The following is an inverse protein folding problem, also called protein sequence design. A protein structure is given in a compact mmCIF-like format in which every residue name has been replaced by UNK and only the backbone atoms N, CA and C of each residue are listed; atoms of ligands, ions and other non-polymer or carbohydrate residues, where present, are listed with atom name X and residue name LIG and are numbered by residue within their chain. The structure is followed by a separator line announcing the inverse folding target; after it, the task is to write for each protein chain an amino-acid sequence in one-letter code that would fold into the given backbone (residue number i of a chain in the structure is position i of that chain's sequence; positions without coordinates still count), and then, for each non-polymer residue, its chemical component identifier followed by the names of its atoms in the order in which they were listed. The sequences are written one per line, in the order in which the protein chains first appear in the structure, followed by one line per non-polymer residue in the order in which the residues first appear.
data_IF_966935218689
#
_entry.id   IF_966935218689
#
_cell.length_a   1.000
_cell.length_b   1.000
_cell.length_c   1.000
_cell.angle_alpha   90.00
_cell.angle_beta   90.00
_cell.angle_gamma   90.00
#
_symmetry.space_group_name_H-M   'P 1'
#
loop_
_entity.id
_entity.type
_entity.pdbx_description
1 polymer ?
#
# COMPACT_ATOMS: atom_id res chain seq x y z
N UNK A 1 10.57 -3.04 -17.71
CA UNK A 1 10.56 -4.12 -18.96
C UNK A 1 9.01 -4.70 -18.86
N UNK A 2 8.64 -4.86 -20.15
CA UNK A 2 7.05 -5.53 -20.09
C UNK A 2 6.69 -6.62 -19.69
N UNK A 3 6.11 -7.01 -19.04
CA UNK A 3 5.56 -8.16 -18.63
C UNK A 3 4.34 -9.13 -19.84
N UNK A 4 4.52 -10.16 -20.12
CA UNK A 4 3.14 -10.75 -21.03
C UNK A 4 2.89 -11.97 -19.98
N UNK A 5 2.00 -11.98 -19.37
CA UNK A 5 0.99 -12.72 -19.07
C UNK A 5 0.22 -13.33 -19.58
N UNK A 6 0.07 -13.78 -20.66
CA UNK A 6 -0.81 -14.49 -21.79
C UNK A 6 -1.90 -13.90 -22.19
N UNK A 7 -1.73 -11.96 -22.02
CA UNK A 7 -2.64 -10.88 -22.71
C UNK A 7 -1.76 -9.99 -23.21
N UNK A 8 -0.19 -10.15 -23.85
CA UNK A 8 0.22 -9.38 -24.37
C UNK A 8 1.02 -8.52 -23.20
N UNK A 9 1.78 -7.42 -23.75
CA UNK A 9 3.24 -6.75 -22.75
C UNK A 9 2.32 -6.17 -22.23
N UNK A 10 2.05 -6.00 -21.13
CA UNK A 10 1.87 -4.52 -19.98
C UNK A 10 3.30 -4.49 -19.48
N UNK A 11 3.45 -2.75 -19.61
CA UNK A 11 4.60 -1.97 -19.13
C UNK A 11 4.13 -1.21 -17.43
N UNK A 12 5.49 -1.56 -17.00
CA UNK A 12 5.25 -0.66 -15.42
C UNK A 12 4.66 0.99 -15.53
N UNK A 13 3.41 0.81 -14.84
CA UNK A 13 3.10 1.98 -14.72
C UNK A 13 2.44 2.45 -12.89
N UNK A 14 2.01 3.61 -12.43
CA UNK A 14 1.23 3.94 -11.23
C UNK A 14 0.00 2.84 -11.89
N UNK A 15 -0.69 3.17 -12.65
CA UNK A 15 -1.67 2.50 -13.07
C UNK A 15 -1.66 1.09 -13.32
N UNK A 16 -0.93 0.97 -14.21
CA UNK A 16 -0.58 -0.76 -14.17
C UNK A 16 -0.40 -1.76 -12.88
N UNK A 17 0.68 -1.63 -12.18
CA UNK A 17 1.06 -1.86 -10.89
C UNK A 17 -0.25 -1.35 -9.91
N UNK A 18 -1.36 -0.20 -9.41
CA UNK A 18 -2.17 -0.28 -8.63
C UNK A 18 -3.28 -0.97 -9.01
N UNK A 19 -3.39 -1.48 -10.35
CA UNK A 19 -4.31 -2.24 -11.08
C UNK A 19 -4.47 -4.01 -11.32
N UNK A 20 -3.37 -4.26 -10.66
CA UNK A 20 -2.62 -5.49 -10.29
C UNK A 20 -2.38 -6.11 -11.71
N UNK A 21 -2.47 -5.43 -12.82
CA UNK A 21 -2.07 -5.86 -14.13
C UNK A 21 -0.63 -6.13 -14.26
N UNK A 22 0.42 -5.52 -14.02
CA UNK A 22 1.96 -5.34 -14.01
C UNK A 22 2.22 -7.03 -13.27
N UNK A 23 1.10 -7.87 -13.22
CA UNK A 23 1.75 -9.05 -12.59
C UNK A 23 2.85 -9.85 -13.19
N UNK A 24 3.62 -10.72 -12.27
CA UNK A 24 3.81 -10.74 -10.93
C UNK A 24 5.05 -10.00 -10.56
N UNK A 25 5.71 -9.10 -11.31
CA UNK A 25 6.58 -8.17 -10.98
C UNK A 25 6.35 -6.66 -10.54
N UNK A 26 4.98 -6.69 -10.14
CA UNK A 26 4.34 -5.98 -8.86
C UNK A 26 3.29 -6.80 -7.93
N UNK A 27 3.39 -6.47 -6.77
CA UNK A 27 3.11 -6.96 -5.72
C UNK A 27 2.59 -5.48 -4.51
N UNK A 28 1.26 -5.58 -4.02
CA UNK A 28 1.15 -4.49 -2.44
C UNK A 28 1.81 -5.37 -1.12
N UNK A 29 2.57 -4.31 -0.44
CA UNK A 29 2.81 -4.58 0.76
C UNK A 29 2.32 -4.11 1.89
N UNK A 30 2.48 -5.49 2.87
CA UNK A 30 1.76 -5.11 3.54
C UNK A 30 1.97 -4.85 5.26
N UNK A 31 1.87 -4.18 6.22
CA UNK A 31 2.14 -4.23 7.35
C UNK A 31 1.55 -5.33 8.49
N UNK A 32 1.84 -6.15 9.22
CA UNK A 32 0.95 -6.94 10.10
C UNK A 32 1.08 -6.50 11.49
N UNK A 33 0.16 -5.64 12.27
CA UNK A 33 0.09 -5.49 13.47
C UNK A 33 -0.66 -6.23 14.31
N UNK A 34 -0.09 -6.40 15.27
CA UNK A 34 -0.74 -7.64 16.22
C UNK A 34 -1.67 -6.89 17.04
N UNK A 35 -3.38 -7.48 16.81
CA UNK A 35 -4.36 -6.98 17.64
C UNK A 35 -4.01 -6.31 19.03
N UNK A 36 -3.45 -6.89 19.67
CA UNK A 36 -2.72 -6.84 21.23
C UNK A 36 -2.01 -5.73 21.56
N UNK A 37 -1.33 -5.35 20.68
CA UNK A 37 -0.39 -4.33 20.24
C UNK A 37 -0.88 -2.96 20.05
N UNK A 38 -2.00 -2.98 19.39
CA UNK A 38 -3.13 -1.84 19.14
C UNK A 38 -3.18 -1.57 20.42
N UNK A 39 -3.49 -2.42 21.37
CA UNK A 39 -4.21 -1.59 22.76
C UNK A 39 -3.33 -0.54 23.06
N UNK A 40 -1.67 -0.74 22.86
CA UNK A 40 -1.17 0.72 23.32
C UNK A 40 -1.44 1.94 22.44
N UNK A 41 -1.33 2.81 23.01
CA UNK A 41 -1.01 4.22 22.07
C UNK A 41 -0.16 4.65 21.32
N UNK A 42 1.06 4.67 22.01
CA UNK A 42 2.39 3.87 20.97
C UNK A 42 2.27 2.91 19.81
N UNK A 43 1.66 2.16 19.73
CA UNK A 43 1.54 1.34 18.66
C UNK A 43 0.77 1.96 17.55
N UNK A 44 -0.66 2.53 18.22
CA UNK A 44 -1.57 2.96 17.40
C UNK A 44 -1.35 4.03 16.70
N UNK A 45 -0.41 5.16 17.45
CA UNK A 45 0.11 6.30 16.99
C UNK A 45 1.04 6.11 15.48
N UNK A 46 2.06 5.05 16.18
CA UNK A 46 2.51 4.98 14.74
C UNK A 46 2.21 4.10 13.46
N UNK A 47 1.12 3.85 13.67
CA UNK A 47 0.44 2.63 13.00
C UNK A 47 -0.57 4.14 11.87
N UNK A 48 -1.05 4.89 12.89
CA UNK A 48 -1.88 5.85 12.30
C UNK A 48 -0.83 6.70 11.17
N UNK A 49 0.87 6.79 11.86
CA UNK A 49 1.26 8.21 11.69
C UNK A 49 1.89 7.14 9.81
N UNK A 50 2.46 5.95 10.11
CA UNK A 50 2.66 5.11 8.85
C UNK A 50 1.84 5.56 7.54
N UNK A 51 0.33 5.13 8.44
CA UNK A 51 -0.91 5.50 6.78
C UNK A 51 -0.95 6.57 6.44
N UNK A 52 -0.49 7.57 7.07
CA UNK A 52 -1.03 9.12 6.96
C UNK A 52 0.41 9.78 6.02
N UNK A 53 1.52 9.12 6.14
CA UNK A 53 2.58 9.39 5.83
C UNK A 53 3.30 8.85 4.75
N UNK A 54 3.03 7.24 4.41
CA UNK A 54 3.01 6.53 3.13
C UNK A 54 3.12 6.94 1.78
N UNK A 55 1.91 7.59 2.01
CA UNK A 55 1.67 8.47 0.31
C UNK A 55 2.64 9.06 -0.35
N UNK A 56 3.51 9.96 0.89
CA UNK A 56 4.57 10.83 0.32
C UNK A 56 5.97 10.35 0.01
N UNK A 57 6.10 9.16 1.60
CA UNK A 57 7.01 8.91 1.47
C UNK A 57 7.75 7.62 0.63
N UNK A 58 6.90 6.58 0.46
CA UNK A 58 6.81 5.24 -0.46
C UNK A 58 7.76 6.00 -2.03
N UNK A 59 7.08 7.23 -2.85
CA UNK A 59 7.58 7.62 -3.94
C UNK A 59 9.14 7.75 -3.57
N UNK A 60 9.49 8.43 -2.54
CA UNK A 60 10.98 8.82 -2.46
C UNK A 60 11.93 8.09 -2.37
N UNK A 61 11.49 6.81 -1.88
CA UNK A 61 12.44 5.28 -2.40
C UNK A 61 12.46 4.50 -2.85
N UNK A 62 11.59 4.93 -4.12
CA UNK A 62 11.36 4.56 -5.89
C UNK A 62 10.29 2.97 -5.67
N UNK A 63 9.02 3.27 -4.26
CA UNK A 63 7.85 2.22 -4.61
C UNK A 63 6.96 3.52 -5.05
N UNK A 64 5.76 2.23 -5.41
CA UNK A 64 4.46 3.10 -6.13
C UNK A 64 3.81 2.73 -4.56
N UNK A 65 3.04 4.45 -4.51
CA UNK A 65 2.06 4.39 -3.50
C UNK A 65 1.12 3.78 -3.49
N UNK A 66 0.34 3.28 -2.87
CA UNK A 66 -1.43 2.85 -3.07
C UNK A 66 -2.08 3.76 -3.28
N UNK A 67 -3.43 3.79 -4.09
CA UNK A 67 -4.20 4.54 -4.56
C UNK A 67 -4.76 5.02 -3.01
N UNK A 68 -5.07 6.48 -2.62
CA UNK A 68 -5.43 7.09 -1.53
C UNK A 68 -6.73 6.58 -0.99
N UNK A 69 -7.71 6.21 -1.85
CA UNK A 69 -9.11 5.19 -1.19
C UNK A 69 -8.62 3.86 -0.20
N UNK A 70 -7.42 3.82 -0.52
CA UNK A 70 -6.62 1.97 0.51
C UNK A 70 -6.54 2.59 1.38
N UNK A 71 -5.48 3.46 1.40
CA UNK A 71 -5.21 4.11 3.06
C UNK A 71 -6.10 4.73 3.63
N UNK A 72 -7.04 5.25 3.02
CA UNK A 72 -8.76 6.22 4.12
C UNK A 72 -9.24 4.85 4.56
N UNK A 73 -9.31 3.66 3.57
CA UNK A 73 -10.04 2.34 3.79
C UNK A 73 -9.32 1.81 5.18
N UNK A 74 -8.14 1.60 5.46
CA UNK A 74 -7.47 1.47 6.35
C UNK A 74 -7.36 1.62 7.74
N UNK A 75 -7.00 3.50 7.44
CA UNK A 75 -7.65 4.60 8.60
C UNK A 75 -8.74 4.19 9.61
N UNK A 76 -10.05 4.13 8.16
CA UNK A 76 -11.13 3.95 9.01
C UNK A 76 -11.66 2.37 9.38
N UNK A 77 -10.94 1.44 9.22
CA UNK A 77 -10.93 0.19 9.32
C UNK A 77 -10.45 0.47 11.03
N UNK A 78 -9.40 1.13 11.09
CA UNK A 78 -8.34 0.99 12.25
C UNK A 78 -8.47 2.30 13.18
N UNK A 79 -9.53 3.26 12.96
CA UNK A 79 -9.39 4.34 13.79
C UNK A 79 -10.89 5.21 13.49
N UNK A 80 -11.55 4.36 12.89
CA UNK A 80 -13.09 5.03 12.44
C UNK A 80 -14.25 5.03 13.67
N UNK A 81 -13.97 4.91 14.53
CA UNK A 81 -15.26 4.60 15.30
C UNK A 81 -16.00 3.35 15.35
#
# INVERSE_FOLDING_TARGET
LPIDSGQGPVLPSVQTINDGTYSPLSRPLFIYVSTKALERPEVQEFVRFYLEKAPVLVPEVGYVALPQADYDAALQQYFGG
#
